data_IF_694294919442
#
_entry.id   IF_694294919442
#
_cell.length_a   1.000
_cell.length_b   1.000
_cell.length_c   1.000
_cell.angle_alpha   90.00
_cell.angle_beta   90.00
_cell.angle_gamma   90.00
#
_symmetry.space_group_name_H-M   'P 1'
#
loop_
_entity.id
_entity.type
_entity.pdbx_description
1 polymer ?
#
# COMPACT_ATOMS: atom_id res chain seq x y z
N UNK A 1 -4.00 -24.20 -1.33
CA UNK A 1 -3.34 -23.05 -1.53
C UNK A 1 -1.99 -23.55 -1.81
N UNK A 2 -1.24 -23.24 -2.65
CA UNK A 2 0.27 -23.38 -2.92
C UNK A 2 0.99 -22.97 -1.68
N UNK A 3 2.34 -23.67 -1.76
CA UNK A 3 3.49 -23.43 -1.56
C UNK A 3 4.92 -23.79 -1.76
N UNK A 4 6.29 -23.23 -1.42
CA UNK A 4 7.38 -23.36 -2.02
C UNK A 4 7.52 -24.98 -2.85
N UNK A 5 7.03 -25.88 -2.15
CA UNK A 5 6.84 -27.59 -2.61
C UNK A 5 6.53 -27.74 -3.93
N UNK A 6 5.26 -27.22 -4.26
CA UNK A 6 4.57 -28.07 -5.69
C UNK A 6 5.48 -26.72 -7.21
N UNK A 7 6.40 -26.31 -6.56
CA UNK A 7 7.62 -25.52 -7.43
C UNK A 7 8.27 -26.84 -8.15
N UNK A 8 7.87 -28.41 -8.05
CA UNK A 8 8.06 -29.74 -8.56
C UNK A 8 6.26 -30.08 -9.33
N UNK A 9 6.59 -29.96 -10.54
CA UNK A 9 5.75 -30.41 -11.49
C UNK A 9 4.92 -31.25 -11.44
N UNK A 10 5.34 -32.70 -10.92
CA UNK A 10 4.54 -33.81 -10.77
C UNK A 10 3.49 -33.30 -9.00
N UNK A 11 4.75 -32.72 -8.31
CA UNK A 11 4.44 -32.34 -6.85
C UNK A 11 2.62 -31.43 -6.87
N UNK A 12 3.12 -30.15 -7.49
CA UNK A 12 1.88 -29.46 -8.56
C UNK A 12 0.57 -30.22 -8.82
N UNK A 13 0.87 -31.53 -9.99
CA UNK A 13 -0.18 -31.65 -10.49
C UNK A 13 -0.54 -32.72 -9.36
N UNK A 14 0.04 -33.45 -8.90
CA UNK A 14 -0.76 -34.61 -7.50
C UNK A 14 -1.65 -33.54 -6.56
N UNK A 15 -1.04 -32.83 -6.19
CA UNK A 15 -2.05 -31.51 -5.68
C UNK A 15 -3.19 -31.16 -6.22
N UNK A 16 -2.83 -30.82 -7.05
CA UNK A 16 -3.95 -30.36 -8.49
C UNK A 16 -5.23 -31.22 -8.78
N UNK A 17 -4.69 -32.75 -9.47
CA UNK A 17 -5.31 -33.57 -9.58
C UNK A 17 -6.09 -33.90 -8.08
N UNK A 18 -5.82 -33.96 -6.89
CA UNK A 18 -6.32 -34.43 -5.60
C UNK A 18 -7.28 -33.59 -5.53
N UNK A 19 -7.03 -32.04 -5.20
CA UNK A 19 -7.91 -31.11 -5.52
C UNK A 19 -9.46 -31.32 -6.55
N UNK A 20 -9.24 -31.57 -7.53
CA UNK A 20 -10.00 -31.38 -8.25
C UNK A 20 -11.15 -32.69 -8.05
N UNK A 21 -10.80 -34.08 -8.09
CA UNK A 21 -11.08 -35.30 -7.42
C UNK A 21 -12.08 -34.91 -6.49
N UNK A 22 -11.32 -34.39 -5.07
CA UNK A 22 -12.42 -34.27 -4.09
C UNK A 22 -13.62 -33.55 -4.53
N UNK A 23 -13.47 -32.83 -5.48
CA UNK A 23 -14.50 -31.47 -5.23
C UNK A 23 -15.29 -32.29 -6.76
N UNK A 24 -14.87 -33.38 -7.55
CA UNK A 24 -15.24 -33.93 -8.56
C UNK A 24 -14.80 -35.34 -9.21
N UNK A 25 -15.54 -36.33 -8.14
CA UNK A 25 -15.16 -37.76 -8.10
C UNK A 25 -15.24 -38.22 -9.31
N UNK A 26 -13.61 -39.09 -9.96
CA UNK A 26 -13.89 -39.33 -11.40
C UNK A 26 -13.46 -38.81 -12.34
N UNK A 27 -13.44 -37.23 -12.23
CA UNK A 27 -12.74 -36.46 -13.19
C UNK A 27 -11.71 -36.62 -13.37
N UNK A 28 -10.52 -37.28 -12.84
CA UNK A 28 -8.97 -36.80 -13.56
C UNK A 28 -8.78 -38.46 -13.58
N UNK A 29 -9.42 -39.46 -13.86
CA UNK A 29 -8.97 -40.90 -14.28
C UNK A 29 -8.49 -41.02 -15.70
N UNK A 30 -8.15 -40.07 -16.68
CA UNK A 30 -7.19 -40.17 -17.90
C UNK A 30 -6.11 -39.38 -17.00
N UNK A 31 -5.64 -38.17 -16.30
CA UNK A 31 -4.31 -37.89 -16.30
C UNK A 31 -3.64 -38.15 -15.01
N UNK A 32 -4.50 -38.95 -14.19
CA UNK A 32 -3.94 -39.36 -12.77
C UNK A 32 -3.17 -40.60 -12.97
N UNK A 33 -2.88 -41.73 -13.66
CA UNK A 33 -2.23 -42.27 -14.18
C UNK A 33 -0.41 -42.28 -14.93
N UNK A 34 -0.97 -40.65 -15.27
CA UNK A 34 0.35 -40.05 -16.36
C UNK A 34 1.05 -39.79 -14.78
N UNK A 35 0.93 -39.44 -14.28
CA UNK A 35 1.31 -38.73 -13.20
C UNK A 35 2.43 -40.28 -12.32
N UNK A 36 2.33 -41.06 -12.45
CA UNK A 36 2.68 -42.36 -11.86
C UNK A 36 4.12 -43.06 -12.99
N UNK A 37 4.08 -42.83 -14.59
CA UNK A 37 5.36 -42.60 -15.06
C UNK A 37 6.84 -42.72 -14.29
N UNK A 38 7.71 -43.02 -14.74
CA UNK A 38 8.85 -42.45 -14.11
C UNK A 38 9.26 -41.20 -14.83
N UNK A 39 9.28 -40.26 -16.32
CA UNK A 39 9.09 -39.45 -16.45
C UNK A 39 7.85 -39.03 -17.05
N UNK A 40 7.66 -37.80 -16.67
CA UNK A 40 6.77 -36.90 -16.69
C UNK A 40 6.62 -36.28 -18.77
N UNK A 41 5.15 -36.49 -19.39
CA UNK A 41 5.87 -36.36 -20.68
C UNK A 41 5.40 -34.68 -20.93
N UNK A 42 5.70 -33.99 -22.07
CA UNK A 42 5.38 -32.76 -21.91
C UNK A 42 4.56 -31.97 -21.66
N UNK A 43 4.80 -30.74 -21.34
CA UNK A 43 4.25 -29.99 -20.73
C UNK A 43 2.95 -29.80 -21.80
N UNK A 44 3.31 -29.50 -23.10
CA UNK A 44 1.81 -29.41 -23.41
C UNK A 44 0.98 -30.49 -24.19
N UNK A 45 1.18 -31.64 -23.71
CA UNK A 45 0.91 -32.84 -23.54
C UNK A 45 -0.20 -33.07 -22.54
N UNK A 46 0.72 -33.12 -21.20
CA UNK A 46 -0.06 -32.81 -20.15
C UNK A 46 -1.51 -31.84 -20.39
N UNK A 47 -0.95 -30.52 -20.55
CA UNK A 47 -1.94 -29.50 -20.41
C UNK A 47 -3.18 -29.97 -21.04
N UNK A 48 -3.10 -30.45 -22.00
CA UNK A 48 -4.20 -31.18 -22.97
C UNK A 48 -5.41 -32.47 -22.37
N UNK A 49 -4.62 -33.54 -21.39
CA UNK A 49 -5.18 -34.04 -20.61
C UNK A 49 -5.97 -33.63 -19.82
N UNK A 50 -5.71 -32.55 -18.95
CA UNK A 50 -5.84 -32.14 -17.84
C UNK A 50 -7.26 -30.88 -18.08
N UNK A 51 -6.89 -30.28 -19.65
CA UNK A 51 -8.25 -30.10 -20.19
C UNK A 51 -9.15 -30.62 -20.53
N UNK A 52 -8.84 -31.72 -21.10
CA UNK A 52 -10.36 -32.75 -21.55
C UNK A 52 -10.89 -33.21 -20.05
N UNK A 53 -9.82 -33.84 -19.03
CA UNK A 53 -10.42 -33.97 -17.72
C UNK A 53 -11.27 -32.63 -17.12
N UNK A 54 -10.86 -31.42 -17.10
CA UNK A 54 -11.63 -30.46 -16.65
C UNK A 54 -12.75 -29.89 -17.79
N UNK A 55 -12.86 -30.40 -18.95
CA UNK A 55 -14.15 -30.06 -19.63
C UNK A 55 -14.94 -31.04 -19.64
N UNK A 56 -15.19 -32.03 -18.83
CA UNK A 56 -16.12 -33.26 -18.48
C UNK A 56 -16.62 -33.00 -17.25
N UNK A 57 -16.58 -31.79 -16.32
CA UNK A 57 -17.20 -31.07 -15.42
C UNK A 57 -18.60 -30.75 -15.74
N UNK A 58 -19.26 -31.44 -15.65
CA UNK A 58 -20.63 -30.57 -15.36
C UNK A 58 -20.76 -29.42 -14.93
N UNK A 59 -21.53 -27.90 -15.77
CA UNK A 59 -21.29 -26.79 -14.81
C UNK A 59 -20.35 -26.01 -14.74
N UNK A 60 -20.89 -25.11 -14.72
CA UNK A 60 -20.02 -23.98 -14.17
C UNK A 60 -18.65 -23.99 -12.85
N UNK A 61 -17.62 -23.92 -12.60
CA UNK A 61 -16.55 -23.79 -11.35
C UNK A 61 -15.61 -22.78 -11.75
N UNK A 62 -15.12 -22.90 -10.43
CA UNK A 62 -13.58 -21.99 -10.05
C UNK A 62 -12.40 -22.66 -9.85
N UNK A 63 -11.47 -22.75 -10.04
CA UNK A 63 -10.36 -23.58 -9.54
C UNK A 63 -9.80 -22.28 -8.83
N UNK A 64 -9.34 -22.29 -7.83
CA UNK A 64 -8.43 -21.23 -7.27
C UNK A 64 -7.20 -22.11 -6.96
N UNK A 65 -6.54 -20.84 -6.83
CA UNK A 65 -4.89 -21.08 -6.65
C UNK A 65 -4.53 -20.17 -6.25
N UNK A 66 -4.56 -20.55 -4.40
CA UNK A 66 -3.78 -19.53 -3.65
C UNK A 66 -2.38 -19.65 -3.06
N UNK A 67 -1.84 -18.34 -3.43
CA UNK A 67 -0.35 -18.12 -3.11
C UNK A 67 0.35 -18.59 -4.31
N UNK A 68 -0.19 -17.90 -5.49
CA UNK A 68 0.98 -18.60 -6.95
C UNK A 68 1.81 -17.72 -6.83
N UNK A 69 1.88 -16.69 -5.90
CA UNK A 69 3.44 -15.80 -5.91
C UNK A 69 4.39 -16.90 -5.21
N UNK A 70 4.43 -17.98 -4.88
CA UNK A 70 5.33 -18.71 -4.48
C UNK A 70 5.81 -19.35 -5.66
N UNK A 71 4.68 -20.15 -6.88
CA UNK A 71 5.34 -20.52 -7.88
C UNK A 71 5.88 -19.47 -8.92
N UNK A 72 7.79 -20.16 -9.03
CA UNK A 72 8.18 -19.83 -9.88
C UNK A 72 9.52 -21.19 -10.46
N UNK A 73 8.62 -21.85 -10.72
CA UNK A 73 9.18 -23.00 -11.77
C UNK A 73 8.59 -22.86 -13.23
N UNK A 74 9.74 -22.93 -13.97
CA UNK A 74 9.34 -22.57 -15.46
C UNK A 74 7.93 -23.63 -15.89
N UNK A 75 8.37 -24.65 -15.63
CA UNK A 75 7.20 -25.64 -16.24
C UNK A 75 5.97 -25.96 -15.46
N UNK A 76 5.94 -25.20 -14.52
CA UNK A 76 4.49 -25.17 -13.74
C UNK A 76 3.90 -23.58 -14.37
N UNK A 77 4.86 -22.85 -14.43
CA UNK A 77 4.03 -21.66 -15.17
C UNK A 77 3.37 -21.63 -16.68
N UNK A 78 4.70 -22.66 -17.25
CA UNK A 78 4.41 -23.25 -18.74
C UNK A 78 3.09 -24.32 -18.93
N UNK A 79 2.61 -24.86 -17.85
CA UNK A 79 1.80 -25.78 -17.96
C UNK A 79 0.14 -24.91 -17.61
N UNK A 80 0.16 -23.88 -16.52
CA UNK A 80 -1.11 -22.59 -16.14
C UNK A 80 -1.51 -22.01 -17.20
N UNK A 81 0.19 -21.65 -18.09
CA UNK A 81 0.04 -21.01 -18.96
C UNK A 81 -1.01 -21.89 -20.39
N UNK A 82 -0.55 -22.94 -20.72
CA UNK A 82 -1.35 -23.85 -21.30
C UNK A 82 -2.68 -23.83 -21.38
N UNK A 83 -3.10 -24.19 -20.46
CA UNK A 83 -4.40 -24.30 -19.72
C UNK A 83 -5.45 -23.21 -20.37
N UNK A 84 -4.42 -22.08 -19.62
CA UNK A 84 -5.45 -20.68 -20.23
C UNK A 84 -5.59 -20.56 -21.74
N UNK A 85 -4.53 -21.20 -22.55
CA UNK A 85 -4.45 -20.85 -23.84
C UNK A 85 -6.00 -21.41 -24.16
N UNK A 86 -6.20 -22.28 -23.53
CA UNK A 86 -7.56 -23.03 -24.33
C UNK A 86 -8.24 -23.64 -23.02
N UNK A 87 -8.86 -23.27 -22.34
CA UNK A 87 -9.60 -23.17 -20.96
C UNK A 87 -10.63 -23.79 -21.47
N UNK A 88 -11.71 -24.84 -20.72
CA UNK A 88 -13.07 -25.04 -20.44
C UNK A 88 -13.63 -24.11 -20.61
N UNK A 89 -14.84 -23.91 -21.34
CA UNK A 89 -15.82 -23.05 -21.46
C UNK A 89 -16.76 -23.07 -19.97
N UNK A 90 -16.24 -24.01 -19.13
CA UNK A 90 -17.11 -24.05 -18.44
C UNK A 90 -16.21 -23.36 -16.47
N UNK A 91 -14.87 -23.60 -16.91
CA UNK A 91 -13.83 -22.88 -15.75
C UNK A 91 -13.76 -21.69 -16.06
N UNK A 92 -13.75 -20.95 -15.04
CA UNK A 92 -13.00 -20.10 -14.09
C UNK A 92 -12.07 -20.18 -13.65
N UNK A 93 -10.64 -19.53 -13.83
CA UNK A 93 -9.36 -19.76 -12.80
C UNK A 93 -9.18 -18.34 -11.81
N UNK A 94 -9.29 -18.85 -10.66
CA UNK A 94 -8.80 -17.72 -9.84
C UNK A 94 -7.37 -17.74 -9.40
N UNK A 95 -6.50 -16.61 -9.93
CA UNK A 95 -5.21 -16.46 -9.14
C UNK A 95 -5.44 -15.14 -8.07
N UNK A 96 -5.09 -16.02 -6.47
CA UNK A 96 -4.95 -15.35 -5.46
C UNK A 96 -3.21 -15.14 -5.19
N UNK A 97 -3.07 -13.90 -5.61
CA UNK A 97 -1.15 -13.30 -5.38
C UNK A 97 -0.71 -11.92 -4.61
N UNK A 98 0.43 -12.02 -4.23
CA UNK A 98 0.78 -11.00 -3.97
C UNK A 98 1.84 -10.21 -5.23
N UNK A 99 1.54 -10.89 -6.12
CA UNK A 99 2.85 -10.37 -7.52
C UNK A 99 1.98 -10.37 -8.42
N UNK A 100 2.21 -9.87 -9.79
CA UNK A 100 1.61 -10.22 -11.20
C UNK A 100 2.34 -11.23 -11.50
N UNK A 101 1.28 -12.10 -11.83
CA UNK A 101 1.50 -13.77 -12.24
C UNK A 101 2.86 -13.68 -13.17
N UNK A 102 3.80 -14.09 -13.64
CA UNK A 102 4.74 -14.34 -14.72
C UNK A 102 3.76 -15.09 -16.02
N UNK A 103 2.29 -15.37 -15.70
CA UNK A 103 1.54 -15.48 -17.50
C UNK A 103 1.69 -14.27 -18.30
N UNK A 104 1.48 -15.30 -19.72
CA UNK A 104 0.60 -14.45 -20.96
C UNK A 104 -0.77 -13.17 -20.67
N UNK A 105 -0.52 -12.30 -19.33
CA UNK A 105 -1.88 -11.69 -19.63
C UNK A 105 -2.47 -10.91 -20.27
N UNK A 106 -1.26 -10.21 -20.86
CA UNK A 106 -1.66 -8.97 -21.80
C UNK A 106 -2.41 -9.45 -23.21
N UNK A 107 -2.29 -10.61 -23.27
CA UNK A 107 -3.04 -11.07 -24.95
C UNK A 107 -4.44 -11.27 -23.64
N UNK A 108 -4.45 -12.14 -23.10
CA UNK A 108 -6.14 -12.09 -22.30
C UNK A 108 -6.54 -11.14 -21.50
N UNK A 109 -6.06 -9.94 -21.34
CA UNK A 109 -6.62 -8.69 -20.71
C UNK A 109 -7.05 -7.99 -22.60
N UNK A 110 -6.22 -8.25 -23.40
CA UNK A 110 -6.51 -7.67 -24.36
C UNK A 110 -8.26 -7.66 -25.05
N UNK A 111 -7.97 -9.45 -24.86
CA UNK A 111 -9.65 -10.45 -25.31
C UNK A 111 -10.26 -10.11 -24.69
N UNK A 112 -10.37 -9.32 -23.17
CA UNK A 112 -11.48 -9.33 -22.11
C UNK A 112 -11.35 -10.30 -21.44
N UNK A 113 -10.52 -11.28 -21.54
CA UNK A 113 -10.80 -12.40 -20.25
C UNK A 113 -10.55 -12.30 -19.29
N UNK A 114 -9.61 -11.56 -18.89
CA UNK A 114 -9.13 -11.34 -17.67
C UNK A 114 -9.72 -10.36 -16.57
N UNK A 115 -10.22 -10.01 -15.29
CA UNK A 115 -10.61 -9.69 -14.55
C UNK A 115 -9.70 -9.23 -13.19
N UNK A 116 -9.35 -7.90 -13.65
CA UNK A 116 -8.13 -7.52 -12.12
C UNK A 116 -8.83 -6.99 -10.72
N UNK A 117 -8.67 -7.75 -9.56
CA UNK A 117 -9.37 -7.46 -8.47
C UNK A 117 -7.54 -6.95 -7.53
N UNK A 118 -7.46 -5.60 -7.91
CA UNK A 118 -6.55 -5.49 -7.40
C UNK A 118 -6.60 -4.67 -5.68
N UNK A 119 -5.17 -3.61 -4.90
CA UNK A 119 -5.27 -3.28 -3.62
C UNK A 119 -6.37 -2.06 -3.18
N UNK A 120 -6.59 -1.20 -4.48
CA UNK A 120 -7.85 -0.22 -4.57
C UNK A 120 -8.51 -0.83 -4.26
N UNK A 121 -9.28 -2.27 -4.70
CA UNK A 121 -10.77 -2.56 -4.49
C UNK A 121 -11.00 -3.17 -3.54
N UNK A 122 -9.77 -3.98 -2.73
CA UNK A 122 -9.73 -4.22 -1.94
C UNK A 122 -9.78 -3.67 -0.67
N UNK A 123 -9.55 -2.26 -0.48
CA UNK A 123 -9.69 -1.47 0.53
C UNK A 123 -10.86 -1.52 1.11
N UNK A 124 -10.93 -1.89 2.36
CA UNK A 124 -12.27 -1.22 3.36
C UNK A 124 -13.25 -0.05 3.37
N UNK A 125 -13.92 0.35 2.94
CA UNK A 125 -14.75 1.57 2.92
C UNK A 125 -15.13 1.73 4.62
N UNK A 126 -15.64 2.85 4.88
CA UNK A 126 -15.97 3.33 6.18
C UNK A 126 -17.23 2.57 6.63
N UNK A 127 -18.24 2.12 5.44
CA UNK A 127 -19.21 1.12 6.06
C UNK A 127 -18.90 -0.36 6.35
N UNK A 128 -17.82 -0.98 5.25
CA UNK A 128 -17.25 -2.08 5.78
C UNK A 128 -16.62 -2.34 6.66
N UNK A 129 -15.50 -1.29 6.75
CA UNK A 129 -14.80 -1.24 8.30
C UNK A 129 -15.74 -1.31 9.35
N UNK A 130 -16.96 -0.39 9.64
CA UNK A 130 -18.04 -0.50 10.47
C UNK A 130 -18.38 -1.68 10.38
N UNK A 131 -19.18 -2.01 9.55
CA UNK A 131 -19.59 -3.97 9.26
C UNK A 131 -18.70 -4.93 10.44
N UNK A 132 -17.09 -4.76 9.76
CA UNK A 132 -16.05 -5.50 10.19
C UNK A 132 -15.71 -5.48 12.14
N UNK A 133 -15.68 -4.47 11.83
CA UNK A 133 -15.76 -4.06 13.18
C UNK A 133 -17.31 -4.57 14.61
N UNK A 134 -18.19 -3.92 14.07
CA UNK A 134 -19.45 -4.54 14.58
C UNK A 134 -19.20 -5.92 14.94
N UNK A 135 -18.92 -6.62 14.23
CA UNK A 135 -19.22 -8.14 13.97
C UNK A 135 -17.71 -8.63 14.76
N UNK A 136 -16.78 -8.30 14.42
CA UNK A 136 -15.36 -8.69 15.39
C UNK A 136 -15.50 -7.99 17.09
N UNK A 137 -16.27 -7.06 17.38
CA UNK A 137 -15.98 -6.62 19.01
C UNK A 137 -17.19 -7.41 19.37
N UNK A 138 -17.95 -7.25 18.73
CA UNK A 138 -19.77 -7.71 19.08
C UNK A 138 -20.59 -6.70 19.64
N UNK A 139 -20.26 -5.69 19.16
CA UNK A 139 -21.32 -4.31 19.88
C UNK A 139 -21.44 -3.43 18.85
N UNK A 140 -21.84 -2.23 18.64
CA UNK A 140 -22.35 -1.25 17.36
C UNK A 140 -20.47 -0.21 18.32
N UNK A 141 -20.34 0.10 16.80
CA UNK A 141 -19.56 1.21 16.53
C UNK A 141 -19.60 2.50 16.17
N UNK A 142 -19.63 3.66 16.57
CA UNK A 142 -19.80 4.80 15.99
C UNK A 142 -19.17 5.54 14.52
N UNK A 143 -19.81 5.50 14.38
CA UNK A 143 -19.64 6.08 12.67
C UNK A 143 -18.16 7.13 12.72
N UNK A 144 -17.58 7.60 13.45
CA UNK A 144 -16.64 8.55 13.97
C UNK A 144 -15.21 7.96 14.12
N UNK A 145 -15.86 6.72 15.31
CA UNK A 145 -14.62 5.79 15.20
C UNK A 145 -14.24 4.88 13.95
N UNK A 146 -14.94 4.68 13.12
CA UNK A 146 -15.00 3.38 12.08
C UNK A 146 -14.08 4.77 10.89
N UNK A 147 -14.28 5.94 10.82
CA UNK A 147 -13.80 6.97 10.35
C UNK A 147 -12.18 7.11 10.99
N UNK A 148 -12.01 6.90 11.71
CA UNK A 148 -10.90 7.30 12.27
C UNK A 148 -9.86 5.95 11.98
N UNK A 149 -10.32 4.69 12.40
CA UNK A 149 -9.79 3.66 11.96
C UNK A 149 -9.44 3.31 10.43
N UNK A 150 -10.50 3.51 9.96
CA UNK A 150 -10.37 3.67 8.37
C UNK A 150 -9.25 4.36 7.21
N UNK A 151 -9.23 5.59 7.94
CA UNK A 151 -8.50 6.65 7.84
C UNK A 151 -6.97 5.93 8.09
N UNK A 152 -6.35 5.80 9.52
CA UNK A 152 -5.67 5.51 10.28
C UNK A 152 -4.85 4.07 9.55
N UNK A 153 -5.87 3.01 9.17
CA UNK A 153 -5.36 1.89 8.70
C UNK A 153 -5.34 1.73 6.93
N UNK A 154 -5.94 3.35 6.25
CA UNK A 154 -6.31 3.36 4.85
C UNK A 154 -7.55 2.46 3.91
N UNK A 155 -8.18 1.74 5.08
CA UNK A 155 -8.73 0.70 4.44
C UNK A 155 -8.16 -0.94 4.23
N UNK A 156 -6.59 -0.87 4.85
CA UNK A 156 -6.42 -2.53 4.78
C UNK A 156 -6.72 -3.47 5.69
N UNK A 157 -7.63 -4.58 5.44
CA UNK A 157 -8.22 -5.08 5.88
C UNK A 157 -7.49 -6.22 7.25
N UNK A 158 -6.39 -6.30 6.65
CA UNK A 158 -5.25 -7.55 7.77
C UNK A 158 -4.61 -6.72 8.94
N UNK A 159 -4.74 -5.05 8.51
CA UNK A 159 -4.16 -3.99 9.36
C UNK A 159 -5.75 -4.10 10.43
N UNK A 160 -6.87 -4.12 10.20
CA UNK A 160 -8.24 -3.71 10.60
C UNK A 160 -8.20 -5.12 11.63
N UNK A 161 -8.06 -6.15 10.96
CA UNK A 161 -8.14 -7.80 11.59
C UNK A 161 -6.88 -7.41 12.87
N UNK A 162 -5.69 -6.97 13.15
CA UNK A 162 -4.80 -6.99 14.22
C UNK A 162 -5.15 -6.15 14.70
N UNK A 163 -5.86 -4.58 14.57
CA UNK A 163 -6.16 -4.22 15.28
C UNK A 163 -7.74 -4.58 16.47
N UNK A 164 -8.58 -4.96 15.42
CA UNK A 164 -9.22 -5.25 15.94
C UNK A 164 -9.13 -6.22 17.22
N UNK A 165 -8.50 -7.11 17.27
CA UNK A 165 -7.97 -8.12 17.95
C UNK A 165 -7.46 -7.23 19.54
N UNK A 166 -7.11 -6.03 19.40
CA UNK A 166 -6.35 -4.91 20.38
C UNK A 166 -7.75 -4.21 20.96
N UNK A 167 -9.10 -4.42 20.08
CA UNK A 167 -9.84 -3.26 20.78
C UNK A 167 -10.83 -4.39 21.68
N UNK A 168 -10.73 -5.47 21.77
CA UNK A 168 -11.60 -6.64 22.47
C UNK A 168 -11.87 -6.11 23.28
N UNK A 169 -10.93 -5.68 24.62
CA UNK A 169 -10.44 -5.06 25.65
C UNK A 169 -10.75 -3.67 25.87
N UNK A 170 -10.79 -3.20 24.97
CA UNK A 170 -11.66 -1.80 25.54
C UNK A 170 -12.73 -1.21 25.58
N UNK A 171 -13.72 -0.48 26.68
CA UNK A 171 -14.49 0.02 26.71
C UNK A 171 -15.09 1.24 26.40
N UNK A 172 -13.78 2.11 25.99
CA UNK A 172 -14.39 3.68 25.36
C UNK A 172 -13.03 4.10 24.53
N UNK A 173 -13.72 5.37 24.13
CA UNK A 173 -12.66 5.80 22.61
C UNK A 173 -11.56 5.97 23.47
N UNK A 174 -11.37 6.44 24.69
CA UNK A 174 -9.83 7.02 24.92
C UNK A 174 -8.89 5.73 25.48
N UNK A 175 -9.74 4.80 25.77
CA UNK A 175 -9.47 3.23 25.99
C UNK A 175 -8.70 2.67 24.37
N UNK A 176 -9.57 2.82 23.38
CA UNK A 176 -10.08 2.67 21.74
C UNK A 176 -8.36 3.16 21.33
N UNK A 177 -8.23 4.29 21.56
CA UNK A 177 -6.86 5.45 20.99
C UNK A 177 -6.20 4.70 21.24
N UNK A 178 -6.18 4.42 22.74
CA UNK A 178 -4.62 3.99 23.38
C UNK A 178 -4.38 2.66 23.32
N UNK A 179 -5.57 1.45 22.80
CA UNK A 179 -5.57 0.20 22.73
C UNK A 179 -5.31 0.17 20.58
N UNK A 180 -5.01 1.67 20.23
CA UNK A 180 -4.65 1.57 18.62
C UNK A 180 -3.46 1.65 18.48
N UNK A 181 -2.65 1.77 19.88
CA UNK A 181 -1.18 2.21 19.94
C UNK A 181 -0.50 0.80 19.82
N UNK A 182 -1.29 -0.27 20.87
CA UNK A 182 -0.93 -1.32 21.15
C UNK A 182 -0.98 -2.19 19.76
N UNK A 183 -2.34 -2.03 19.07
CA UNK A 183 -2.66 -2.72 18.00
C UNK A 183 -1.40 -2.42 16.62
N UNK A 184 -0.95 -1.40 17.11
CA UNK A 184 0.16 -0.80 15.79
C UNK A 184 1.18 -1.71 16.27
N UNK A 185 1.71 -2.34 17.12
CA UNK A 185 2.66 -3.13 17.60
C UNK A 185 2.50 -4.42 16.95
N UNK A 186 1.61 -4.75 17.05
CA UNK A 186 0.82 -6.49 16.01
C UNK A 186 1.41 -5.86 14.66
N UNK A 187 0.78 -4.71 13.96
CA UNK A 187 1.04 -4.20 12.80
C UNK A 187 2.57 -4.16 12.36
N UNK A 188 3.24 -3.90 13.23
CA UNK A 188 4.76 -3.32 13.45
C UNK A 188 5.09 -4.77 13.00
N UNK A 189 5.03 -6.02 14.07
CA UNK A 189 5.73 -6.94 14.20
C UNK A 189 5.02 -7.88 12.56
N UNK A 190 3.98 -8.03 11.93
CA UNK A 190 3.28 -8.01 10.86
C UNK A 190 4.24 -7.59 9.60
N UNK A 191 4.42 -6.71 9.67
CA UNK A 191 5.36 -5.64 8.51
C UNK A 191 6.60 -5.96 8.42
N UNK A 192 7.08 -6.38 9.86
CA UNK A 192 8.43 -6.60 9.48
C UNK A 192 9.05 -7.88 9.71
N UNK A 193 8.31 -9.08 9.65
CA UNK A 193 8.25 -10.36 9.82
C UNK A 193 7.69 -11.09 8.18
N UNK A 194 6.56 -10.56 7.58
CA UNK A 194 5.68 -10.93 7.05
C UNK A 194 6.05 -9.83 5.31
N UNK A 195 7.23 -8.92 5.35
CA UNK A 195 7.25 -7.98 4.58
C UNK A 195 8.72 -7.68 4.58
N UNK A 196 9.18 -7.22 5.28
CA UNK A 196 10.76 -6.28 5.40
C UNK A 196 11.65 -7.33 5.86
N UNK A 197 11.44 -8.28 6.40
CA UNK A 197 12.94 -9.04 6.40
C UNK A 197 12.85 -9.94 5.13
N UNK A 198 11.92 -10.07 4.22
CA UNK A 198 11.86 -10.97 3.23
C UNK A 198 12.46 -10.24 1.70
N UNK A 199 12.99 -9.36 1.77
CA UNK A 199 13.19 -7.86 1.02
C UNK A 199 14.95 -8.37 1.15
N UNK A 200 15.46 -8.60 0.16
CA UNK A 200 17.19 -8.33 -0.08
C UNK A 200 18.08 -6.86 0.47
N UNK A 201 18.82 -7.12 1.65
CA UNK A 201 19.23 -6.46 2.05
C UNK A 201 19.74 -4.87 1.50
N UNK A 202 19.57 -5.00 -0.12
CA UNK A 202 19.92 -3.62 -1.11
C UNK A 202 18.52 -3.01 -0.90
N UNK A 203 17.06 -4.33 -1.10
CA UNK A 203 16.38 -3.45 -1.49
C UNK A 203 15.66 -2.82 -0.07
N UNK A 204 15.72 -3.58 0.86
CA UNK A 204 15.52 -3.05 2.08
C UNK A 204 16.38 -1.72 2.56
N UNK A 205 17.80 -1.48 2.26
CA UNK A 205 18.14 -0.37 2.43
C UNK A 205 17.95 0.56 1.87
N UNK A 206 17.31 0.46 -0.20
CA UNK A 206 16.85 1.61 -0.36
C UNK A 206 15.42 1.88 0.15
N UNK A 207 14.62 1.05 0.91
CA UNK A 207 13.21 0.99 1.26
C UNK A 207 13.21 2.34 1.93
N UNK A 208 14.45 1.77 3.58
CA UNK A 208 14.51 2.69 4.36
C UNK A 208 14.77 4.20 4.46
N UNK A 209 15.63 4.19 3.31
CA UNK A 209 16.80 5.72 2.83
C UNK A 209 15.45 6.56 2.12
N UNK A 210 14.49 5.94 1.41
CA UNK A 210 13.34 6.74 0.68
C UNK A 210 12.02 7.00 1.65
N UNK A 211 12.22 6.13 3.27
CA UNK A 211 11.38 6.59 3.87
C UNK A 211 11.35 7.91 4.64
N UNK A 212 12.37 8.53 4.55
CA UNK A 212 12.16 10.12 4.97
C UNK A 212 11.52 11.22 4.07
N UNK A 213 11.40 10.55 2.63
CA UNK A 213 10.59 11.49 1.94
C UNK A 213 8.87 10.96 2.04
N UNK A 214 7.62 12.47 2.02
CA UNK A 214 6.44 12.30 2.18
C UNK A 214 5.77 11.23 0.74
N UNK A 215 6.91 11.72 -0.19
CA UNK A 215 6.34 11.21 -1.78
C UNK A 215 7.85 10.99 -2.62
N UNK A 216 8.16 10.02 -3.53
CA UNK A 216 9.11 9.90 -4.26
C UNK A 216 8.52 9.67 -5.88
N UNK A 217 10.06 9.65 -6.58
CA UNK A 217 10.16 9.21 -7.94
C UNK A 217 11.42 8.61 -8.28
N UNK A 218 11.99 8.04 -9.40
CA UNK A 218 12.30 7.48 -10.00
C UNK A 218 14.09 7.97 -9.43
N UNK A 219 14.04 9.31 -10.22
CA UNK A 219 15.24 10.30 -10.84
C UNK A 219 15.64 11.02 -9.17
N UNK A 220 14.58 11.42 -8.45
CA UNK A 220 15.24 11.81 -6.72
C UNK A 220 15.71 10.49 -5.87
N UNK A 221 14.98 9.16 -6.20
CA UNK A 221 15.60 7.99 -5.63
C UNK A 221 17.46 7.65 -6.20
N UNK A 222 17.63 7.54 -7.53
CA UNK A 222 18.40 7.84 -7.72
C UNK A 222 19.89 9.36 -7.47
N UNK A 223 19.05 10.39 -7.12
CA UNK A 223 20.02 10.78 -6.30
C UNK A 223 20.38 11.07 -5.17
N UNK A 224 19.68 10.35 -4.17
CA UNK A 224 19.46 10.32 -3.07
C UNK A 224 20.38 9.26 -2.95
N UNK A 225 20.54 8.13 -3.47
CA UNK A 225 21.52 7.36 -3.24
C UNK A 225 23.50 7.65 -4.60
N UNK A 226 22.97 9.19 -4.86
CA UNK A 226 24.10 9.42 -5.68
C UNK A 226 24.80 8.92 -7.27
N UNK A 227 23.64 8.27 -7.59
CA UNK A 227 23.74 7.68 -9.20
C UNK A 227 22.81 8.11 -10.32
N UNK A 228 23.07 9.57 -10.15
CA UNK A 228 22.55 10.76 -11.04
C UNK A 228 23.62 10.78 -11.88
N UNK A 229 25.01 10.64 -11.96
CA UNK A 229 25.82 10.75 -13.31
C UNK A 229 26.84 9.15 -12.99
N UNK A 230 26.39 8.17 -12.76
CA UNK A 230 27.02 6.98 -12.38
C UNK A 230 26.88 5.87 -13.67
N UNK A 231 28.17 5.55 -14.24
CA UNK A 231 28.09 4.75 -15.26
C UNK A 231 27.00 3.70 -14.95
N UNK A 232 26.72 3.13 -15.82
CA UNK A 232 25.55 1.82 -15.50
C UNK A 232 26.82 0.60 -14.65
N UNK A 233 26.61 0.54 -13.47
CA UNK A 233 27.57 -0.38 -12.75
C UNK A 233 26.90 -1.45 -11.93
N UNK A 234 25.85 -1.81 -12.74
CA UNK A 234 24.81 -2.98 -12.65
C UNK A 234 24.16 -2.89 -10.92
N UNK A 235 24.10 -1.63 -10.55
CA UNK A 235 23.55 -1.20 -9.42
C UNK A 235 21.91 -1.03 -10.00
N UNK A 236 21.64 -1.38 -8.81
CA UNK A 236 20.11 -1.12 -8.38
C UNK A 236 20.13 0.39 -8.68
N UNK A 237 19.27 1.18 -9.41
CA UNK A 237 18.53 2.40 -10.04
C UNK A 237 17.43 2.40 -9.00
N UNK A 238 16.92 3.77 -9.36
CA UNK A 238 15.62 4.24 -9.21
C UNK A 238 14.38 3.41 -9.55
N UNK A 239 14.55 3.45 -10.94
CA UNK A 239 13.46 2.73 -11.83
C UNK A 239 13.22 1.03 -12.11
N UNK A 240 14.52 0.69 -11.54
CA UNK A 240 14.51 -0.58 -11.25
C UNK A 240 13.99 -1.08 -9.68
N UNK A 241 13.92 0.24 -8.56
CA UNK A 241 13.61 0.17 -7.39
C UNK A 241 12.54 0.39 -7.26
N UNK A 242 11.60 1.17 -7.96
CA UNK A 242 10.34 1.15 -7.87
C UNK A 242 9.66 0.64 -8.97
N UNK A 243 10.17 0.08 -9.88
CA UNK A 243 9.75 -1.51 -10.50
C UNK A 243 9.18 -2.55 -9.87
N UNK A 244 10.38 -2.65 -8.98
CA UNK A 244 10.63 -4.13 -7.44
C UNK A 244 9.48 -3.86 -7.15
N UNK A 245 9.35 -2.47 -6.35
CA UNK A 245 8.20 -2.19 -4.79
C UNK A 245 6.64 -2.62 -5.21
N UNK A 246 6.64 -2.07 -6.99
CA UNK A 246 4.96 -1.75 -7.27
C UNK A 246 5.05 -3.48 -7.79
N UNK A 247 5.97 -4.63 -8.80
CA UNK A 247 5.94 -5.87 -8.89
C UNK A 247 5.93 -6.89 -7.28
N UNK A 248 5.91 -6.48 -6.68
CA UNK A 248 6.00 -7.48 -5.29
C UNK A 248 5.06 -6.55 -4.22
N UNK A 249 4.05 -5.41 -5.06
CA UNK A 249 2.70 -4.85 -4.02
C UNK A 249 3.30 -4.38 -2.47
N UNK A 250 4.45 -3.84 -2.51
CA UNK A 250 5.37 -3.36 -1.72
C UNK A 250 4.94 -1.84 -0.24
N UNK A 251 3.48 -2.10 -0.03
CA UNK A 251 2.48 -0.79 0.08
C UNK A 251 2.71 0.46 -0.79
N UNK A 252 3.07 0.66 -1.98
CA UNK A 252 3.39 1.63 -2.80
C UNK A 252 1.82 1.82 -3.61
N UNK A 253 1.89 3.11 -3.42
CA UNK A 253 0.22 3.99 -3.70
C UNK A 253 1.30 5.09 -4.70
N UNK A 254 0.31 4.80 -6.37
CA UNK A 254 0.90 5.98 -7.29
C UNK A 254 -0.17 7.31 -6.52
N UNK A 255 0.63 8.44 -6.79
CA UNK A 255 0.12 9.57 -6.32
C UNK A 255 -0.85 10.43 -8.05
N UNK A 256 -0.08 10.14 -8.99
CA UNK A 256 -0.43 10.48 -10.25
C UNK A 256 -0.93 9.40 -11.51
N UNK A 257 -1.41 9.71 -12.24
CA UNK A 257 -1.97 8.92 -13.67
C UNK A 257 -1.00 8.29 -14.38
N UNK A 258 0.10 8.93 -14.39
CA UNK A 258 1.57 8.37 -15.53
C UNK A 258 2.65 7.78 -14.60
N UNK A 259 2.00 7.38 -13.23
CA UNK A 259 2.52 6.68 -12.05
C UNK A 259 4.06 6.84 -12.14
N UNK A 260 4.38 8.12 -12.13
CA UNK A 260 5.36 8.73 -11.83
C UNK A 260 5.97 9.11 -10.78
N UNK A 261 4.80 9.72 -9.87
CA UNK A 261 4.89 9.75 -8.05
C UNK A 261 4.24 9.02 -7.73
N UNK A 262 4.94 8.81 -6.54
CA UNK A 262 4.80 7.27 -5.42
C UNK A 262 4.43 7.95 -3.85
N UNK A 263 4.12 7.16 -2.79
CA UNK A 263 4.55 6.84 -1.75
C UNK A 263 4.24 6.08 -0.86
N UNK A 264 4.53 5.77 0.27
CA UNK A 264 4.35 4.82 0.82
C UNK A 264 2.96 4.41 1.46
N UNK A 265 2.28 3.79 1.67
CA UNK A 265 1.31 3.36 2.88
C UNK A 265 2.14 4.10 4.38
N UNK A 266 0.93 5.13 4.89
CA UNK A 266 1.65 5.68 6.12
C UNK A 266 2.50 4.74 7.39
N UNK A 267 1.62 3.67 7.55
CA UNK A 267 1.78 2.80 8.64
C UNK A 267 3.36 1.80 8.32
N UNK A 268 3.21 1.66 6.87
CA UNK A 268 4.10 1.18 6.55
C UNK A 268 5.80 2.68 6.12
N UNK A 269 5.37 3.32 6.17
CA UNK A 269 6.73 4.30 6.04
C UNK A 269 6.95 4.68 7.65
N UNK A 270 5.83 4.71 8.48
CA UNK A 270 6.65 5.11 9.63
C UNK A 270 7.62 3.60 10.48
N UNK A 271 7.02 2.63 9.76
CA UNK A 271 8.29 1.26 10.47
C UNK A 271 9.42 1.72 9.74
N UNK A 272 9.65 1.89 8.20
CA UNK A 272 10.79 2.21 7.51
C UNK A 272 11.39 2.90 7.91
N UNK A 273 10.80 4.32 8.79
CA UNK A 273 11.78 5.85 9.70
C UNK A 273 11.73 5.11 11.02
N UNK A 274 11.06 4.22 11.63
CA UNK A 274 11.77 3.48 13.02
C UNK A 274 12.78 2.68 12.76
N UNK A 275 13.19 2.07 11.75
CA UNK A 275 14.43 1.46 10.87
C UNK A 275 14.95 2.13 10.55
N UNK A 276 14.70 3.48 9.72
CA UNK A 276 15.85 4.21 9.90
C UNK A 276 16.90 4.69 10.39
N UNK A 277 15.81 5.06 11.51
CA UNK A 277 16.72 6.32 13.08
C UNK A 277 17.40 4.95 13.74
N UNK A 278 16.92 3.44 13.82
CA UNK A 278 17.94 2.65 14.96
C UNK A 278 18.94 2.35 14.20
N UNK A 279 19.18 2.33 12.41
CA UNK A 279 20.47 1.26 11.75
C UNK A 279 21.35 2.15 11.24
N UNK A 280 20.65 3.74 10.78
CA UNK A 280 21.28 4.46 10.11
C UNK A 280 22.56 5.47 11.05
N UNK A 281 22.78 6.00 11.00
CA UNK A 281 23.70 7.03 11.07
C UNK A 281 23.02 8.47 10.89
N UNK A 282 23.25 9.34 12.05
CA UNK A 282 22.46 10.74 11.91
C UNK A 282 23.25 11.34 10.69
N UNK A 283 24.50 11.16 10.39
CA UNK A 283 24.88 11.82 9.30
C UNK A 283 24.48 11.47 7.43
N UNK A 284 24.78 9.96 7.75
CA UNK A 284 23.76 9.20 6.79
C UNK A 284 22.38 9.72 6.54
N UNK A 285 21.57 9.82 7.39
CA UNK A 285 20.36 10.50 7.05
C UNK A 285 20.22 11.92 6.78
N UNK A 286 21.35 12.69 7.34
CA UNK A 286 21.53 14.00 6.97
C UNK A 286 22.03 14.49 5.54
N UNK A 287 22.73 13.65 5.27
CA UNK A 287 23.14 13.20 3.50
C UNK A 287 22.00 12.79 2.66
N UNK A 288 21.49 11.58 2.84
CA UNK A 288 20.39 11.54 1.70
C UNK A 288 18.90 13.26 1.71
N UNK A 289 19.17 13.28 3.28
CA UNK A 289 18.47 14.80 3.47
C UNK A 289 18.57 15.85 2.44
N UNK A 290 20.13 16.18 2.14
CA UNK A 290 20.66 17.18 2.11
C UNK A 290 20.67 16.83 0.12
N UNK A 291 20.59 15.75 -0.14
CA UNK A 291 21.10 15.45 -1.56
C UNK A 291 19.40 15.30 -2.23
N UNK A 292 18.17 15.38 -1.10
CA UNK A 292 16.84 14.91 -1.28
C UNK A 292 16.02 16.43 -1.76
N UNK A 293 16.60 17.50 -0.78
CA UNK A 293 16.72 19.16 -1.03
C UNK A 293 17.24 19.57 -1.92
N UNK A 294 18.38 19.14 -2.58
CA UNK A 294 19.44 19.73 -3.47
C UNK A 294 18.60 19.06 -4.70
N UNK A 295 18.00 18.12 -5.38
CA UNK A 295 17.25 17.59 -6.00
C UNK A 295 16.05 18.59 -6.30
N UNK A 296 15.26 18.66 -5.14
CA UNK A 296 13.77 19.19 -5.07
C UNK A 296 14.13 20.84 -5.68
N UNK A 297 15.19 21.42 -5.15
CA UNK A 297 15.59 22.43 -6.10
C UNK A 297 15.59 22.73 -7.02
N UNK A 298 16.59 21.82 -7.97
CA UNK A 298 17.43 21.79 -9.00
C UNK A 298 15.98 21.84 -10.06
N UNK A 299 14.80 20.82 -9.76
CA UNK A 299 13.81 20.47 -10.66
C UNK A 299 12.75 21.36 -10.32
N UNK A 300 12.95 23.04 -9.70
CA UNK A 300 11.61 23.61 -9.35
C UNK A 300 10.31 23.35 -9.08
N UNK A 301 10.54 22.04 -8.10
CA UNK A 301 9.68 21.44 -7.06
C UNK A 301 9.44 22.27 -6.14
N UNK A 302 8.36 23.27 -6.11
CA UNK A 302 7.71 23.60 -4.50
C UNK A 302 7.04 22.83 -3.97
N UNK A 303 7.70 21.98 -2.50
CA UNK A 303 6.76 21.38 -1.95
C UNK A 303 7.04 19.91 -1.29
N UNK A 304 8.38 19.18 -1.76
CA UNK A 304 8.75 18.17 -1.19
C UNK A 304 9.03 18.63 -0.10
N UNK A 305 8.09 18.05 1.23
CA UNK A 305 8.57 18.30 2.47
C UNK A 305 9.10 17.04 3.03
N UNK A 306 10.73 17.68 3.12
CA UNK A 306 11.33 16.58 4.02
C UNK A 306 10.80 16.82 5.57
N UNK A 307 10.36 16.02 6.07
CA UNK A 307 10.55 16.76 7.56
C UNK A 307 11.75 16.03 8.59
N UNK A 308 12.17 17.44 8.57
CA UNK A 308 13.37 17.61 9.45
C UNK A 308 13.51 16.44 10.70
N UNK A 309 14.54 15.90 10.78
CA UNK A 309 15.19 15.02 11.19
C UNK A 309 14.46 14.55 12.84
N UNK A 310 13.97 13.12 13.15
CA UNK A 310 13.36 13.24 14.42
C UNK A 310 14.73 13.28 15.81
N UNK A 311 15.55 14.13 15.62
CA UNK A 311 16.20 14.80 16.60
C UNK A 311 15.62 15.62 17.54
N UNK A 312 14.40 16.12 16.89
CA UNK A 312 13.96 16.87 17.77
C UNK A 312 12.78 16.83 18.51
N UNK A 313 12.38 15.25 18.07
CA UNK A 313 11.27 14.70 18.86
C UNK A 313 11.68 14.15 20.40
N UNK A 314 13.06 13.90 21.01
CA UNK A 314 13.62 13.50 22.09
C UNK A 314 13.79 15.05 23.50
N UNK A 315 13.06 15.86 22.91
CA UNK A 315 13.28 17.45 24.13
C UNK A 315 12.25 17.68 24.54
N UNK A 316 11.05 17.34 24.05
CA UNK A 316 9.94 17.80 25.09
C UNK A 316 9.21 17.28 25.71
N UNK A 317 9.28 16.21 25.91
CA UNK A 317 9.24 14.64 27.13
C UNK A 317 9.76 15.37 28.66
N UNK A 318 10.75 16.32 28.17
CA UNK A 318 11.22 16.64 29.66
C UNK A 318 11.85 17.97 30.28
N UNK A 319 10.58 19.17 29.61
CA UNK A 319 10.43 20.25 30.08
C UNK A 319 9.41 20.63 31.20
N UNK A 320 10.08 20.02 32.82
CA UNK A 320 9.28 20.49 33.74
C UNK A 320 8.95 22.28 33.89
N UNK A 321 8.03 22.74 34.07
CA UNK A 321 7.38 24.11 34.12
C UNK A 321 8.32 24.50 34.66
N UNK A 322 8.76 25.98 34.93
CA UNK A 322 9.75 27.05 35.69
C UNK A 322 8.21 28.09 35.95
N UNK A 323 8.45 28.42 36.98
CA UNK A 323 7.42 29.70 37.27
C UNK A 323 7.89 30.99 36.74
N UNK A 324 6.55 32.04 37.38
CA UNK A 324 6.93 33.43 36.45
C UNK A 324 7.38 34.30 37.08
N UNK A 325 8.49 35.27 36.75
CA UNK A 325 8.21 36.79 37.00
C UNK A 325 9.71 37.37 35.91
N UNK A 326 8.80 38.19 35.25
CA UNK A 326 9.48 39.82 35.20
C UNK A 326 10.53 39.88 34.33
N UNK A 327 10.82 40.43 33.21
CA UNK A 327 10.78 42.14 33.18
C UNK A 327 10.86 42.17 31.53
N UNK A 328 11.07 43.56 31.20
CA UNK A 328 10.56 44.14 30.26
C UNK A 328 11.93 44.08 29.06
N UNK A 329 11.93 44.12 27.68
CA UNK A 329 13.02 45.09 26.88
C UNK A 329 12.10 44.67 25.53
N UNK A 330 11.61 45.68 24.78
CA UNK A 330 11.35 45.64 23.30
C UNK A 330 11.79 45.59 22.40
N UNK A 331 11.95 44.55 21.36
CA UNK A 331 12.53 44.52 19.89
C UNK A 331 11.29 43.66 19.22
N UNK A 332 11.09 44.46 17.82
CA UNK A 332 9.49 43.49 17.07
C UNK A 332 10.18 42.21 16.81
N UNK A 333 9.29 41.58 16.42
CA UNK A 333 9.08 39.98 16.23
C UNK A 333 8.72 40.32 15.19
N UNK A 334 9.12 38.82 13.94
CA UNK A 334 8.49 38.36 12.88
C UNK A 334 6.72 37.85 13.38
N UNK A 335 6.12 38.06 11.90
CA UNK A 335 4.98 37.34 12.85
C UNK A 335 4.62 35.91 13.07
N UNK A 336 3.66 35.89 14.52
CA UNK A 336 3.79 34.18 14.82
C UNK A 336 2.76 33.90 13.78
N UNK A 337 3.54 32.67 13.07
CA UNK A 337 2.33 31.82 12.56
C UNK A 337 1.38 31.37 13.59
N UNK A 338 -0.28 31.76 13.29
CA UNK A 338 -1.37 31.59 14.15
C UNK A 338 -1.30 29.90 13.86
N UNK A 339 -1.34 28.76 14.81
CA UNK A 339 -1.00 27.43 15.16
C UNK A 339 -2.85 27.15 15.02
N UNK A 340 -3.29 26.61 13.82
CA UNK A 340 -4.47 26.01 14.01
C UNK A 340 -4.99 25.12 15.22
N UNK A 341 -6.09 25.39 15.73
CA UNK A 341 -6.59 24.72 17.03
C UNK A 341 -6.99 22.96 16.30
N UNK A 342 -7.18 23.12 15.50
CA UNK A 342 -7.34 21.82 14.64
C UNK A 342 -7.32 21.51 12.98
N UNK A 343 -5.70 20.78 13.22
CA UNK A 343 -4.97 20.98 11.70
C UNK A 343 -5.83 20.29 11.01
N UNK A 344 -5.92 20.43 9.69
CA UNK A 344 -6.24 20.22 8.61
C UNK A 344 -5.88 18.76 8.06
N UNK A 345 -6.47 17.70 7.97
CA UNK A 345 -6.48 16.36 7.47
C UNK A 345 -5.32 16.10 5.75
N UNK A 346 -4.59 15.33 5.80
CA UNK A 346 -3.92 15.21 4.29
C UNK A 346 -4.79 15.11 2.93
N UNK A 347 -6.26 14.67 3.45
CA UNK A 347 -7.00 14.56 2.32
C UNK A 347 -8.17 16.60 1.73
N UNK A 348 -8.09 17.18 3.48
CA UNK A 348 -8.55 18.26 3.31
C UNK A 348 -6.95 19.14 2.66
N UNK A 349 -6.37 19.03 2.99
CA UNK A 349 -5.00 19.63 2.21
C UNK A 349 -5.08 19.42 0.78
N UNK A 350 -5.12 18.29 0.04
CA UNK A 350 -5.20 17.81 -1.18
C UNK A 350 -6.66 18.60 -1.96
N UNK A 351 -7.74 18.24 -1.12
CA UNK A 351 -9.43 19.51 -1.55
C UNK A 351 -8.44 20.51 -1.75
N UNK A 352 -8.28 21.62 -0.62
CA UNK A 352 -7.63 22.64 -0.42
C UNK A 352 -6.64 23.34 -1.76
N UNK A 353 -5.58 22.84 -1.61
CA UNK A 353 -4.91 22.84 -2.76
C UNK A 353 -5.40 22.48 -4.34
N UNK A 354 -6.71 21.89 -4.51
CA UNK A 354 -7.09 21.91 -6.06
C UNK A 354 -8.04 23.44 -6.26
N UNK A 355 -8.19 23.55 -4.97
CA UNK A 355 -9.69 24.51 -4.75
C UNK A 355 -8.50 26.31 -5.16
N UNK A 356 -7.34 26.04 -4.60
CA UNK A 356 -6.54 27.21 -4.65
C UNK A 356 -6.61 27.15 -6.32
N UNK A 357 -6.30 26.02 -6.78
CA UNK A 357 -5.73 26.16 -8.15
C UNK A 357 -7.05 26.39 -9.19
N UNK A 358 -8.75 26.93 -8.22
CA UNK A 358 -10.30 27.46 -8.74
C UNK A 358 -10.62 26.18 -9.20
N UNK A 359 -10.03 24.85 -9.44
CA UNK A 359 -10.98 23.73 -10.04
C UNK A 359 -12.21 23.56 -8.90
N UNK A 360 -13.46 23.61 -9.95
CA UNK A 360 -14.84 23.42 -9.34
C UNK A 360 -14.70 21.76 -8.70
N UNK A 361 -15.83 21.58 -7.87
CA UNK A 361 -15.98 20.76 -6.87
C UNK A 361 -16.10 19.14 -7.36
N UNK A 362 -16.65 19.35 -8.95
CA UNK A 362 -17.15 18.37 -10.05
C UNK A 362 -15.55 17.94 -10.21
N UNK A 363 -14.35 18.89 -10.63
CA UNK A 363 -13.31 18.91 -11.04
C UNK A 363 -12.50 18.27 -10.32
N UNK A 364 -12.39 18.71 -8.56
CA UNK A 364 -11.73 18.42 -7.82
C UNK A 364 -11.97 17.28 -7.49
N UNK A 365 -13.58 16.16 -7.71
CA UNK A 365 -13.73 15.13 -7.72
C UNK A 365 -13.47 14.05 -8.43
N UNK A 366 -13.45 14.51 -9.74
CA UNK A 366 -12.76 13.44 -11.09
C UNK A 366 -11.22 13.64 -10.80
N UNK A 367 -10.76 14.39 -10.18
CA UNK A 367 -9.07 14.37 -9.80
C UNK A 367 -8.66 14.02 -8.72
N UNK A 368 -9.50 13.52 -7.54
CA UNK A 368 -9.55 12.98 -6.35
C UNK A 368 -9.85 11.52 -6.05
N UNK A 369 -10.91 11.05 -7.35
CA UNK A 369 -11.52 10.10 -7.46
C UNK A 369 -12.22 9.76 -6.49
N UNK A 370 -13.07 10.91 -5.95
CA UNK A 370 -14.05 10.80 -4.84
C UNK A 370 -15.67 11.81 -5.34
N UNK A 371 -16.74 11.20 -4.75
CA UNK A 371 -17.94 11.83 -5.21
C UNK A 371 -17.79 13.76 -5.22
N UNK A 372 -18.53 14.34 -5.56
CA UNK A 372 -18.21 15.52 -5.73
C UNK A 372 -19.02 16.23 -4.46
N UNK A 373 -20.40 15.15 -3.84
CA UNK A 373 -20.36 15.88 -2.46
C UNK A 373 -19.53 15.00 -1.02
N UNK A 374 -18.96 14.26 -1.80
CA UNK A 374 -17.54 13.98 -0.65
C UNK A 374 -16.47 14.96 -0.94
N UNK A 375 -16.61 15.97 -1.90
CA UNK A 375 -15.46 17.01 -1.60
C UNK A 375 -16.35 17.97 -0.98
N UNK A 376 -17.49 18.29 -1.29
CA UNK A 376 -18.50 19.51 -1.00
C UNK A 376 -18.28 19.39 0.96
N UNK A 377 -18.54 17.70 1.19
CA UNK A 377 -17.93 17.35 2.71
C UNK A 377 -16.31 17.96 3.36
N UNK A 378 -15.60 17.29 2.56
CA UNK A 378 -14.09 18.28 3.29
C UNK A 378 -14.31 19.87 3.02
N UNK A 379 -14.56 20.59 2.15
CA UNK A 379 -14.71 22.04 2.31
C UNK A 379 -15.03 22.15 3.48
N UNK A 380 -16.48 21.38 4.02
CA UNK A 380 -17.38 22.27 4.94
C UNK A 380 -16.20 21.93 6.07
N UNK A 381 -15.56 21.17 6.45
CA UNK A 381 -14.73 20.92 7.13
C UNK A 381 -13.31 21.78 7.07
N UNK A 382 -13.00 22.03 5.71
CA UNK A 382 -11.94 23.04 5.99
C UNK A 382 -12.47 23.94 6.24
N UNK A 383 -13.83 24.88 5.73
CA UNK A 383 -14.15 26.00 6.25
C UNK A 383 -14.31 25.73 7.82
N UNK A 384 -14.31 25.12 8.37
CA UNK A 384 -15.00 25.07 9.72
C UNK A 384 -13.47 25.19 10.60
N UNK A 385 -12.49 24.67 10.30
CA UNK A 385 -11.00 24.57 10.81
C UNK A 385 -10.42 25.73 10.47
N UNK A 386 -10.64 26.61 9.40
CA UNK A 386 -10.05 27.61 8.65
C UNK A 386 -10.72 28.83 9.13
N UNK A 387 -11.70 28.59 10.57
CA UNK A 387 -12.82 29.25 11.22
C UNK A 387 -13.05 30.35 9.59
N UNK A 388 -13.61 30.43 8.25
CA UNK A 388 -13.96 30.67 7.13
C UNK A 388 -15.23 30.62 7.01
N UNK A 389 -16.51 31.17 5.50
CA UNK A 389 -17.38 31.02 5.34
C UNK A 389 -17.11 30.96 3.94
N UNK A 390 -16.50 31.53 3.28
CA UNK A 390 -16.23 31.22 1.64
C UNK A 390 -15.00 30.67 1.17
N UNK A 391 -15.09 29.99 -0.03
CA UNK A 391 -14.03 29.96 -0.65
C UNK A 391 -12.95 30.03 -0.83
N UNK A 392 -12.95 32.00 -1.20
CA UNK A 392 -12.17 32.39 -1.49
C UNK A 392 -11.00 32.85 -0.01
N UNK A 393 -12.00 32.78 0.77
CA UNK A 393 -11.26 33.24 2.32
C UNK A 393 -10.61 31.81 2.51
N UNK A 394 -11.12 30.84 2.21
CA UNK A 394 -10.18 29.41 2.81
C UNK A 394 -8.69 29.87 2.28
N UNK A 395 -8.26 29.95 1.37
CA UNK A 395 -7.69 29.71 -0.13
C UNK A 395 -6.49 30.96 0.58
N UNK A 396 -6.76 32.09 0.95
CA UNK A 396 -6.34 33.17 1.50
C UNK A 396 -5.49 33.09 3.07
N UNK A 397 -6.74 32.51 3.67
CA UNK A 397 -6.59 32.51 5.41
C UNK A 397 -5.29 31.22 4.87
N UNK A 398 -5.29 29.94 4.21
CA UNK A 398 -4.11 28.90 4.21
C UNK A 398 -2.84 29.20 3.33
N UNK A 399 -2.89 30.59 2.61
CA UNK A 399 -1.70 31.09 2.64
C UNK A 399 -1.06 31.86 3.36
N UNK A 400 -2.16 32.60 4.11
CA UNK A 400 -1.40 33.33 5.52
C UNK A 400 -0.41 32.78 6.37
N UNK A 401 -1.10 31.42 6.73
CA UNK A 401 -0.64 30.78 7.74
C UNK A 401 -0.20 29.70 7.09
N UNK A 402 0.25 29.22 5.87
CA UNK A 402 2.27 28.73 5.53
C UNK A 402 1.34 27.55 5.05
N UNK A 403 0.13 27.57 4.95
CA UNK A 403 -0.57 25.68 3.99
C UNK A 403 -0.20 25.70 2.94
N UNK A 404 -0.72 26.78 2.05
CA UNK A 404 -0.75 26.98 0.64
C UNK A 404 0.48 27.87 0.30
#
# INVERSE_FOLDING_TARGET
SLDDEENDLRQFLNYLLAAIGSAFPGICETTQPLLQAPELMPVSDLSRYIVNDLANIEGPFILVLDNFHKIREKTVLELVGAVLAHPPQNMHLMLLTRRDPPLLTSTLRALGQVNEIGTADLRFTVTETTAFLENSLGHSVDEKTAEIIQETLEGWPAGMRLVSQSLKHSDNLDDLLASLKGGFAAIVDYLMTEVLSLQPPEMARWMTATAILDHFCAPLCDAMHGLENAPDTGKMNGDEFIARLRKDNLFLIGLDTENRWFRYHHLFRQLLQDQLNRYWRPEEIATLSSRAKAWFAENDISGGAIKDSPAAFRDEENRSVPDATDDKSLSPRPPTSQLLVDPLTNRELDVLELLARRLSNKEIADKLFISAETVKGHLQNIYQKLEVKKRREAVEKAKNIGIL
#
